data_IF_119866442036
#
_entry.id   IF_119866442036
#
_cell.length_a   1.000
_cell.length_b   1.000
_cell.length_c   1.000
_cell.angle_alpha   90.00
_cell.angle_beta   90.00
_cell.angle_gamma   90.00
#
_symmetry.space_group_name_H-M   'P 1'
#
loop_
_entity.id
_entity.type
_entity.pdbx_description
1 polymer ?
#
# COMPACT_ATOMS: atom_id res chain seq x y z
N UNK A 1 -7.76 -6.15 4.69
CA UNK A 1 -6.58 -5.71 5.71
C UNK A 1 -6.96 -4.08 5.64
N UNK A 2 -7.36 -3.30 6.94
CA UNK A 2 -7.41 -1.83 6.99
C UNK A 2 -6.12 -1.22 7.05
N UNK A 3 -5.78 -0.33 6.13
CA UNK A 3 -4.31 0.25 5.88
C UNK A 3 -4.51 1.72 6.97
N UNK A 4 -3.33 1.47 7.95
CA UNK A 4 -2.56 2.54 8.86
C UNK A 4 -2.48 3.56 8.66
N UNK A 5 -2.08 4.70 8.76
CA UNK A 5 -1.30 5.95 8.64
C UNK A 5 -0.13 5.83 8.80
N UNK A 6 0.86 6.27 7.69
CA UNK A 6 1.86 6.09 7.67
C UNK A 6 2.53 4.54 6.24
N UNK A 7 1.14 3.66 6.20
CA UNK A 7 1.09 2.68 5.46
C UNK A 7 1.70 2.96 3.78
N UNK A 8 2.79 2.58 3.29
CA UNK A 8 3.39 3.31 1.98
C UNK A 8 3.27 1.78 1.18
N UNK A 9 3.07 1.98 -0.16
CA UNK A 9 2.78 1.26 -0.99
C UNK A 9 3.66 1.44 -2.47
N UNK A 10 4.63 0.52 -2.77
CA UNK A 10 5.31 1.07 -4.48
C UNK A 10 5.19 0.31 -5.25
N UNK A 11 4.72 0.87 -6.56
CA UNK A 11 5.30 0.40 -7.50
C UNK A 11 6.12 0.04 -7.89
N UNK A 12 7.05 -1.53 -8.02
CA UNK A 12 8.33 -1.58 -8.60
C UNK A 12 8.45 -1.19 -10.14
N UNK A 13 7.58 -0.84 -10.88
CA UNK A 13 7.66 -1.17 -12.40
C UNK A 13 8.42 0.67 -12.35
N UNK A 14 7.71 1.40 -11.84
CA UNK A 14 7.45 2.91 -12.03
C UNK A 14 8.21 3.80 -11.17
N UNK A 15 8.47 3.26 -9.83
CA UNK A 15 9.01 3.74 -8.49
C UNK A 15 7.82 4.90 -8.11
N UNK A 16 6.57 4.56 -8.27
CA UNK A 16 5.56 5.41 -7.81
C UNK A 16 5.16 4.66 -6.23
N UNK A 17 4.82 5.56 -5.62
CA UNK A 17 4.35 5.45 -4.31
C UNK A 17 3.05 5.73 -3.72
N UNK A 18 2.13 4.91 -3.26
CA UNK A 18 1.26 5.79 -2.47
C UNK A 18 1.51 5.42 -0.28
N UNK A 19 0.80 6.97 0.23
CA UNK A 19 0.98 7.15 1.45
C UNK A 19 -0.09 7.65 1.61
N UNK A 20 -0.80 6.09 3.04
CA UNK A 20 -1.69 6.32 3.60
C UNK A 20 -1.84 7.61 4.55
N UNK A 21 -2.53 8.80 4.67
CA UNK A 21 -2.17 9.96 5.43
C UNK A 21 -3.44 10.00 6.37
N UNK A 22 -4.56 9.63 5.92
CA UNK A 22 -5.50 8.88 6.68
C UNK A 22 -5.89 7.40 6.84
N UNK A 23 -6.47 6.78 8.02
CA UNK A 23 -6.80 5.05 8.00
C UNK A 23 -7.89 5.21 7.09
N UNK A 24 -7.74 3.89 6.25
CA UNK A 24 -9.03 2.98 5.63
C UNK A 24 -9.71 2.81 5.98
N UNK A 25 -11.35 3.25 5.54
CA UNK A 25 -12.84 2.97 6.34
C UNK A 25 -12.61 1.09 6.12
N UNK A 26 -11.68 0.95 5.62
CA UNK A 26 -12.08 -0.53 5.01
C UNK A 26 -11.80 -1.75 6.05
N UNK A 27 -12.96 -2.56 6.07
CA UNK A 27 -12.67 -3.83 7.00
C UNK A 27 -12.26 -4.53 6.61
N UNK A 28 -12.05 -5.71 7.17
CA UNK A 28 -12.10 -7.12 6.82
C UNK A 28 -12.37 -8.29 5.68
N UNK A 29 -13.42 -7.94 5.33
CA UNK A 29 -14.57 -8.48 4.25
C UNK A 29 -14.33 -7.29 3.12
N UNK A 30 -14.09 -6.20 3.21
CA UNK A 30 -13.67 -5.11 1.77
C UNK A 30 -12.21 -5.35 1.11
N UNK A 31 -11.98 -6.32 0.13
CA UNK A 31 -11.19 -6.20 -0.58
C UNK A 31 -10.13 -4.84 -1.03
N UNK A 32 -9.54 -4.33 -0.89
CA UNK A 32 -8.71 -3.30 -0.76
C UNK A 32 -7.92 -3.47 -1.67
N UNK A 33 -7.68 -2.97 -3.17
CA UNK A 33 -6.08 -3.25 -4.01
C UNK A 33 -5.76 -1.57 -4.53
N UNK A 34 -4.60 -1.63 -3.80
CA UNK A 34 -3.18 -0.50 -4.77
C UNK A 34 -3.15 -1.05 -5.75
N UNK A 35 -3.60 -0.81 -7.01
CA UNK A 35 -3.09 -0.83 -8.10
C UNK A 35 -1.92 0.19 -9.16
N UNK A 36 -1.28 -0.03 -9.48
CA UNK A 36 -0.07 0.71 -10.76
C UNK A 36 0.29 -0.25 -11.68
N UNK A 37 0.57 0.55 -12.72
CA UNK A 37 1.08 -0.22 -14.02
C UNK A 37 0.51 -1.67 -14.45
N UNK A 38 -0.73 -1.71 -13.77
CA UNK A 38 -1.56 -2.98 -14.07
C UNK A 38 -1.07 -3.93 -12.85
N UNK A 39 -0.05 -3.97 -12.09
CA UNK A 39 -0.21 -4.57 -11.24
C UNK A 39 -0.59 -4.40 -9.61
N UNK A 40 -0.54 -5.03 -8.52
CA UNK A 40 -0.62 -4.83 -7.42
C UNK A 40 0.29 -4.34 -6.68
N UNK A 41 0.22 -3.48 -6.07
CA UNK A 41 1.25 -2.50 -5.43
C UNK A 41 1.92 -3.71 -4.12
N UNK A 42 3.15 -3.35 -3.85
CA UNK A 42 3.64 -4.12 -2.41
C UNK A 42 3.69 -3.13 -1.71
N UNK A 43 3.24 -3.66 -0.12
CA UNK A 43 3.61 -2.70 0.97
C UNK A 43 5.11 -2.82 1.48
N UNK A 44 5.83 -1.30 1.37
CA UNK A 44 6.88 -1.30 1.92
C UNK A 44 7.09 -0.98 3.80
N UNK A 45 7.45 -2.30 3.73
CA UNK A 45 7.92 -2.56 5.36
C UNK A 45 8.94 -1.25 5.42
N UNK A 46 8.05 -0.75 6.76
CA UNK A 46 9.31 0.32 7.47
C UNK A 46 10.12 -0.61 8.47
N UNK A 47 10.96 -1.18 7.47
CA UNK A 47 11.95 -2.52 8.28
C UNK A 47 12.91 -3.33 7.76
N UNK A 48 13.05 -3.03 6.08
CA UNK A 48 13.93 -4.29 5.20
C UNK A 48 14.99 -3.08 4.86
N UNK A 49 15.78 -2.36 5.43
CA UNK A 49 17.69 -2.61 4.83
C UNK A 49 18.47 -3.76 5.45
N UNK A 50 18.91 -4.58 3.95
CA UNK A 50 19.44 -5.89 4.09
C UNK A 50 19.59 -6.48 2.61
#
# INVERSE_FOLDING_TARGET
>A
MPRNVGDRYACEKCGAQIVYEKPCPCTEGMPHSEICCGDQMKRVSEGTSG
#
